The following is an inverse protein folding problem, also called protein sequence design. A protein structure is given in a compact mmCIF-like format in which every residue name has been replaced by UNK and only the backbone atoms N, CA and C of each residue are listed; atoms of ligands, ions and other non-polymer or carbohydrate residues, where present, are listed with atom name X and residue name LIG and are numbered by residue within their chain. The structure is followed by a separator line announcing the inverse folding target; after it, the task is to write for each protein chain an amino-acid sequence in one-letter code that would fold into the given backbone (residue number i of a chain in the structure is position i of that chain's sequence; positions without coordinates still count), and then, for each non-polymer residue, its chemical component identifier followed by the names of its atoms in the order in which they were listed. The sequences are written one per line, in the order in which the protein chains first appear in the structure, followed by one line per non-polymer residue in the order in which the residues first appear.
data_IF_487846608768
#
_entry.id   IF_487846608768
#
_cell.length_a   1.000
_cell.length_b   1.000
_cell.length_c   1.000
_cell.angle_alpha   90.00
_cell.angle_beta   90.00
_cell.angle_gamma   90.00
#
_symmetry.space_group_name_H-M   'P 1'
#
loop_
_entity.id
_entity.type
_entity.pdbx_description
1 polymer ?
#
# COMPACT_ATOMS: atom_id res chain seq x y z
N UNK A 1 10.50 30.63 -41.63
CA UNK A 1 9.97 31.04 -40.14
C UNK A 1 8.59 30.29 -40.16
N UNK A 2 7.64 30.18 -40.69
CA UNK A 2 6.50 29.29 -40.28
C UNK A 2 6.81 28.01 -40.01
N UNK A 3 7.98 26.80 -40.58
CA UNK A 3 8.12 25.86 -40.29
C UNK A 3 8.89 25.30 -38.59
N UNK A 4 9.45 26.66 -38.28
CA UNK A 4 10.10 26.57 -37.10
C UNK A 4 9.04 27.06 -35.54
N UNK A 5 7.75 27.35 -36.04
CA UNK A 5 6.63 27.92 -35.43
C UNK A 5 6.19 26.42 -34.81
N UNK A 6 5.77 26.01 -36.10
CA UNK A 6 4.86 24.30 -35.92
C UNK A 6 6.38 23.03 -35.39
N UNK A 7 7.48 23.16 -35.73
CA UNK A 7 8.13 22.14 -34.65
C UNK A 7 7.98 22.49 -33.61
N UNK A 8 8.20 24.01 -33.45
CA UNK A 8 8.25 23.81 -31.48
C UNK A 8 7.09 24.21 -30.55
N UNK A 9 5.68 24.06 -31.64
CA UNK A 9 4.31 23.64 -30.67
C UNK A 9 4.44 22.23 -30.73
N UNK A 10 5.02 20.78 -31.80
CA UNK A 10 4.81 19.89 -31.84
C UNK A 10 5.61 19.49 -30.11
N UNK A 11 6.86 19.64 -29.67
CA UNK A 11 7.71 19.74 -29.23
C UNK A 11 7.12 19.94 -27.60
N UNK A 12 6.25 21.10 -27.49
CA UNK A 12 5.63 20.95 -26.48
C UNK A 12 4.29 20.60 -25.83
N UNK A 13 3.91 19.61 -26.82
CA UNK A 13 2.82 18.79 -26.90
C UNK A 13 3.12 17.49 -26.25
N UNK A 14 4.40 17.28 -26.66
CA UNK A 14 4.96 15.97 -26.09
C UNK A 14 5.88 16.01 -25.02
N UNK A 15 5.98 16.57 -23.94
CA UNK A 15 6.17 16.76 -22.66
C UNK A 15 5.41 16.21 -21.70
N UNK A 16 3.73 16.42 -22.09
CA UNK A 16 3.11 16.32 -21.41
C UNK A 16 2.52 15.08 -21.19
N UNK A 17 2.85 14.39 -21.35
CA UNK A 17 2.39 12.69 -21.32
C UNK A 17 2.72 11.32 -20.39
N UNK A 18 3.82 11.94 -19.27
CA UNK A 18 4.30 10.97 -18.13
C UNK A 18 4.21 11.18 -17.28
N UNK A 19 2.86 11.88 -16.70
CA UNK A 19 2.48 11.45 -14.70
C UNK A 19 1.30 10.74 -14.97
N UNK A 20 1.99 9.05 -14.78
CA UNK A 20 1.16 8.36 -14.37
C UNK A 20 0.01 8.34 -13.21
N UNK A 21 -1.11 8.69 -13.78
CA UNK A 21 -2.73 9.36 -12.79
C UNK A 21 -2.23 8.47 -11.18
N UNK A 22 -2.07 9.06 -9.95
CA UNK A 22 -1.90 8.89 -8.64
C UNK A 22 -3.47 9.01 -8.22
N UNK A 23 -4.13 7.21 -8.04
CA UNK A 23 -5.82 7.71 -7.58
C UNK A 23 -5.38 7.34 -5.91
N UNK A 24 -6.66 8.50 -5.35
CA UNK A 24 -6.46 7.97 -3.62
C UNK A 24 -7.58 7.38 -3.50
N UNK A 25 -7.49 6.46 -2.79
CA UNK A 25 -8.61 5.41 -2.36
C UNK A 25 -8.52 5.58 -0.86
N UNK A 26 -9.55 5.18 -0.06
CA UNK A 26 -10.25 4.95 0.78
C UNK A 26 -10.17 3.91 1.70
N UNK A 27 -9.67 2.87 2.30
CA UNK A 27 -9.54 1.61 3.15
C UNK A 27 -10.02 1.91 4.30
N UNK A 28 -10.89 0.68 4.80
CA UNK A 28 -11.34 -0.19 6.06
C UNK A 28 -10.90 -1.69 6.02
N UNK A 29 -10.59 -1.54 7.45
CA UNK A 29 -10.80 -3.14 7.70
C UNK A 29 -12.15 -3.70 7.77
N UNK A 30 -12.33 -4.51 7.19
CA UNK A 30 -13.58 -5.24 7.81
C UNK A 30 -13.50 -6.05 9.23
N UNK A 31 -12.19 -6.80 9.13
CA UNK A 31 -11.73 -6.98 10.47
C UNK A 31 -10.10 -7.46 11.11
N UNK A 32 -9.75 -7.21 12.06
CA UNK A 32 -8.37 -7.51 12.42
C UNK A 32 -8.05 -8.81 13.49
N UNK A 33 -7.16 -9.61 13.35
CA UNK A 33 -6.65 -10.50 14.40
C UNK A 33 -5.30 -10.75 14.48
N UNK A 34 -4.96 -10.93 15.33
CA UNK A 34 -3.65 -11.71 15.90
C UNK A 34 -2.96 -11.72 17.52
N UNK A 35 -1.49 -11.41 17.58
CA UNK A 35 -1.29 -11.87 18.77
C UNK A 35 -0.56 -10.76 19.61
N UNK A 36 -0.89 -10.34 20.76
CA UNK A 36 -0.76 -9.53 21.58
C UNK A 36 0.80 -9.98 22.48
N UNK A 37 2.14 -9.29 22.52
CA UNK A 37 2.91 -10.05 23.37
C UNK A 37 2.27 -9.73 24.66
N UNK A 38 2.88 -10.59 25.54
CA UNK A 38 2.39 -10.87 27.00
C UNK A 38 3.94 -10.43 27.41
N UNK A 39 4.00 -9.38 28.07
CA UNK A 39 5.24 -9.17 28.50
C UNK A 39 6.11 -9.99 29.88
N UNK A 40 5.22 -9.81 30.95
CA UNK A 40 5.11 -10.98 32.16
C UNK A 40 5.61 -12.32 31.83
N UNK A 41 4.50 -13.35 30.77
CA UNK A 41 5.00 -14.66 31.26
C UNK A 41 5.75 -14.96 29.17
N UNK A 42 6.52 -14.16 28.58
CA UNK A 42 7.15 -13.52 27.64
C UNK A 42 6.84 -14.78 26.50
N UNK A 43 5.45 -14.18 26.17
CA UNK A 43 4.48 -15.29 25.38
C UNK A 43 3.68 -14.69 24.54
N UNK A 44 2.43 -14.82 23.74
CA UNK A 44 1.43 -14.24 22.79
C UNK A 44 0.50 -14.83 22.91
N UNK A 45 -0.12 -13.58 23.15
CA UNK A 45 -1.91 -14.23 23.50
C UNK A 45 -2.90 -13.44 22.11
N UNK A 46 -3.58 -14.64 21.74
CA UNK A 46 -4.48 -13.95 20.22
C UNK A 46 -5.46 -13.28 21.06
N UNK A 47 -5.66 -12.07 20.32
CA UNK A 47 -6.53 -11.40 20.60
C UNK A 47 -7.31 -10.62 19.16
N UNK A 48 -8.36 -10.11 19.07
CA UNK A 48 -8.74 -9.00 17.88
C UNK A 48 -8.18 -7.83 18.37
N UNK A 49 -8.09 -6.95 17.05
CA UNK A 49 -7.57 -5.65 16.93
C UNK A 49 -8.76 -5.05 16.62
N UNK A 50 -8.90 -3.75 17.23
CA UNK A 50 -9.79 -2.26 16.41
C UNK A 50 -10.16 -2.47 15.15
N UNK A 51 -10.88 -2.67 13.86
CA UNK A 51 -10.52 -2.66 12.24
C UNK A 51 -10.39 -1.00 12.44
N UNK A 52 -9.48 -0.51 11.30
CA UNK A 52 -9.08 0.43 11.22
C UNK A 52 -9.22 1.33 9.78
N UNK A 53 -9.24 2.98 9.43
CA UNK A 53 -9.29 2.80 8.27
C UNK A 53 -8.03 4.02 7.73
N UNK A 54 -7.79 4.26 6.76
CA UNK A 54 -7.06 4.57 5.96
C UNK A 54 -7.13 5.21 4.35
N UNK A 55 -6.35 6.19 4.12
CA UNK A 55 -6.19 6.54 2.44
C UNK A 55 -4.79 5.99 2.12
N UNK A 56 -4.62 5.50 0.79
CA UNK A 56 -4.01 4.91 0.04
C UNK A 56 -3.91 5.49 -1.26
N UNK A 57 -2.61 5.86 -1.81
CA UNK A 57 -2.21 6.70 -3.16
C UNK A 57 -1.72 5.55 -3.54
N UNK A 58 -2.49 5.19 -4.35
CA UNK A 58 -1.53 3.83 -5.55
C UNK A 58 -2.01 3.89 -7.01
N UNK A 59 -0.85 3.90 -7.88
CA UNK A 59 -1.08 3.61 -9.39
C UNK A 59 -0.69 1.87 -9.46
N UNK A 60 -1.75 1.39 -10.14
CA UNK A 60 -1.66 -0.34 -10.38
C UNK A 60 -0.38 -0.14 -11.83
N UNK A 61 -0.66 0.55 -12.38
CA UNK A 61 0.50 0.05 -13.82
C UNK A 61 1.62 0.68 -13.17
N UNK A 62 2.19 1.50 -12.39
CA UNK A 62 3.52 1.47 -11.82
C UNK A 62 4.03 0.97 -10.62
N UNK A 63 2.65 0.38 -9.82
CA UNK A 63 3.33 -0.63 -8.57
C UNK A 63 3.93 0.23 -7.40
N UNK A 64 2.71 2.04 -7.50
CA UNK A 64 2.98 2.70 -6.81
C UNK A 64 2.01 2.67 -5.80
N UNK A 65 2.43 2.58 -4.48
CA UNK A 65 1.76 2.64 -3.10
C UNK A 65 2.61 3.99 -2.28
N UNK A 66 1.34 4.88 -1.09
CA UNK A 66 1.98 5.65 -0.17
C UNK A 66 1.17 5.37 0.17
N UNK A 67 0.68 4.66 2.00
CA UNK A 67 -0.19 4.77 2.73
C UNK A 67 1.10 5.86 4.37
N UNK A 68 0.15 6.72 4.24
CA UNK A 68 0.98 7.73 5.21
C UNK A 68 1.30 7.21 6.59
N UNK A 69 -0.08 6.46 7.04
CA UNK A 69 -0.17 6.19 8.41
C UNK A 69 0.56 4.72 8.59
N UNK A 70 1.21 4.04 7.97
CA UNK A 70 1.80 3.29 7.77
C UNK A 70 3.26 3.08 7.66
N UNK A 71 3.62 4.58 7.32
CA UNK A 71 4.86 4.75 6.67
C UNK A 71 5.54 3.62 5.71
N UNK A 72 4.34 3.27 5.02
CA UNK A 72 4.08 2.95 3.60
C UNK A 72 4.75 3.79 1.88
N UNK A 73 5.86 3.89 1.49
CA UNK A 73 6.08 4.42 0.27
C UNK A 73 7.01 3.88 -0.24
N UNK A 74 6.36 2.99 -1.24
CA UNK A 74 6.74 2.14 -2.75
C UNK A 74 6.60 2.30 -3.56
N UNK A 75 7.60 2.26 -4.98
CA UNK A 75 7.48 2.76 -6.08
C UNK A 75 7.97 1.61 -6.85
N UNK A 76 7.87 0.39 -6.39
CA UNK A 76 8.29 -0.93 -6.73
C UNK A 76 7.41 -2.35 -6.32
N UNK A 77 6.32 -2.05 -6.16
CA UNK A 77 5.76 -2.78 -5.75
C UNK A 77 5.28 -4.14 -6.84
N UNK A 78 5.47 -5.41 -6.24
CA UNK A 78 5.21 -6.66 -6.98
C UNK A 78 3.96 -6.78 -7.56
N UNK A 79 3.90 -6.83 -8.83
CA UNK A 79 2.45 -7.18 -9.39
C UNK A 79 2.83 -8.81 -10.17
N UNK A 80 1.55 -9.39 -9.77
CA UNK A 80 1.22 -10.76 -10.35
C UNK A 80 0.49 -10.27 -11.29
N UNK A 81 1.51 -10.36 -12.76
CA UNK A 81 0.52 -10.02 -14.11
C UNK A 81 -0.32 -11.19 -14.85
N UNK A 82 -0.46 -12.37 -14.01
CA UNK A 82 -1.37 -13.08 -14.03
C UNK A 82 -2.49 -13.19 -12.99
N UNK A 83 -2.27 -12.59 -12.08
CA UNK A 83 -3.41 -12.74 -11.29
C UNK A 83 -3.46 -11.06 -10.69
N UNK A 84 -4.60 -10.89 -10.60
CA UNK A 84 -5.29 -9.28 -10.32
C UNK A 84 -4.43 -8.93 -8.66
N UNK A 85 -3.14 -8.24 -8.58
CA UNK A 85 -2.79 -8.55 -7.59
C UNK A 85 -1.20 -8.02 -7.30
N UNK A 86 -1.09 -6.72 -6.55
CA UNK A 86 -0.56 -6.14 -5.83
C UNK A 86 0.33 -6.13 -4.88
N UNK A 87 1.40 -6.56 -4.42
CA UNK A 87 2.14 -6.60 -3.24
C UNK A 87 3.18 -5.57 -3.20
N UNK A 88 3.22 -4.82 -2.01
CA UNK A 88 4.22 -3.94 -1.35
C UNK A 88 4.46 -3.88 -0.08
N UNK A 89 5.62 -4.12 0.69
CA UNK A 89 6.50 -4.16 1.72
C UNK A 89 7.10 -2.91 2.36
N UNK A 90 7.32 -2.83 3.90
CA UNK A 90 8.29 -1.79 3.86
C UNK A 90 9.34 -2.25 4.77
N UNK A 91 10.20 -1.48 5.52
CA UNK A 91 11.00 -1.90 6.26
C UNK A 91 10.76 -2.17 7.71
N UNK A 92 9.60 -1.77 7.65
CA UNK A 92 8.96 -2.01 9.11
C UNK A 92 7.35 -2.84 9.61
N UNK A 93 8.09 -4.05 8.73
CA UNK A 93 7.27 -5.58 9.15
C UNK A 93 5.70 -4.92 8.49
N UNK A 94 5.67 -3.99 7.56
CA UNK A 94 4.34 -4.07 6.59
C UNK A 94 3.84 -4.64 5.72
N UNK A 95 3.10 -5.36 5.66
CA UNK A 95 3.04 -6.15 3.91
C UNK A 95 1.21 -5.71 3.86
N UNK A 96 1.06 -5.12 2.27
CA UNK A 96 0.09 -4.59 1.68
C UNK A 96 0.01 -5.24 0.49
N UNK A 97 -1.53 -6.15 0.57
CA UNK A 97 -1.60 -7.14 -0.64
C UNK A 97 -3.41 -6.32 -1.02
N UNK A 98 -3.23 -6.66 -2.29
CA UNK A 98 -4.42 -5.95 -2.75
C UNK A 98 -4.85 -6.48 -4.04
N UNK A 99 -6.35 -7.31 -4.11
CA UNK A 99 -6.86 -7.32 -5.31
C UNK A 99 -7.01 -6.19 -6.46
N UNK A 100 -6.79 -5.75 -7.62
CA UNK A 100 -6.57 -4.61 -8.66
C UNK A 100 -7.74 -4.33 -9.21
N UNK A 101 -8.79 -5.92 -9.03
CA UNK A 101 -9.81 -5.72 -10.00
C UNK A 101 -11.15 -5.41 -9.15
N UNK A 102 -11.27 -6.24 -7.40
CA UNK A 102 -12.31 -5.56 -6.45
C UNK A 102 -11.59 -5.11 -4.99
N UNK A 103 -10.60 -4.53 -5.60
CA UNK A 103 -10.09 -3.40 -4.26
C UNK A 103 -9.83 -4.04 -3.07
N UNK A 104 -10.10 -5.55 -2.90
CA UNK A 104 -10.07 -6.16 -1.22
C UNK A 104 -8.85 -6.41 -1.09
N UNK A 105 -7.67 -6.07 0.47
CA UNK A 105 -6.80 -6.54 0.52
C UNK A 105 -6.58 -6.89 2.10
N UNK A 106 -4.79 -7.33 1.98
CA UNK A 106 -4.78 -7.76 3.50
C UNK A 106 -3.86 -6.99 3.56
N UNK A 107 -3.37 -6.34 4.93
CA UNK A 107 -2.62 -6.19 5.50
C UNK A 107 -2.23 -6.21 6.86
N UNK A 108 -1.12 -6.64 6.89
CA UNK A 108 -0.46 -7.72 8.11
C UNK A 108 0.83 -6.91 8.31
N UNK A 109 1.14 -6.28 9.66
CA UNK A 109 2.45 -6.26 10.51
C UNK A 109 2.74 -6.94 11.41
N UNK A 110 4.19 -7.72 11.28
CA UNK A 110 4.88 -8.26 11.92
C UNK A 110 6.80 -7.65 11.81
N UNK A 111 6.81 -6.94 12.67
CA UNK A 111 8.40 -6.40 13.19
C UNK A 111 9.61 -7.45 13.87
N UNK A 112 9.13 -8.34 13.89
CA UNK A 112 9.67 -9.85 14.63
C UNK A 112 10.25 -9.01 15.92
N UNK A 113 11.61 -9.52 16.61
CA UNK A 113 12.23 -9.23 17.64
C UNK A 113 13.49 -8.20 17.52
N UNK A 114 13.07 -6.91 17.77
CA UNK A 114 13.61 -6.00 17.20
C UNK A 114 13.99 -5.05 18.43
N UNK A 115 15.06 -4.78 18.78
CA UNK A 115 15.85 -4.03 19.94
C UNK A 115 15.35 -4.58 21.13
N UNK A 116 15.07 -5.69 21.91
CA UNK A 116 14.14 -6.54 22.71
C UNK A 116 12.78 -5.90 22.70
N UNK A 117 12.01 -5.16 21.81
CA UNK A 117 10.73 -4.42 21.85
C UNK A 117 9.63 -5.40 21.00
N UNK A 118 8.91 -5.57 21.54
CA UNK A 118 8.37 -6.84 21.05
C UNK A 118 6.69 -6.02 20.42
N UNK A 119 6.34 -5.93 19.11
CA UNK A 119 5.07 -5.88 18.61
C UNK A 119 4.55 -6.65 18.53
N UNK A 120 2.75 -6.16 18.43
CA UNK A 120 1.85 -7.08 18.08
C UNK A 120 2.04 -7.84 16.78
N UNK A 121 1.85 -8.60 16.42
CA UNK A 121 1.64 -9.35 14.74
C UNK A 121 0.34 -9.37 14.75
N UNK A 122 -0.12 -8.23 13.28
CA UNK A 122 -1.49 -7.95 13.07
C UNK A 122 -1.63 -8.43 11.51
N UNK A 123 -2.68 -9.58 11.14
CA UNK A 123 -3.41 -9.34 10.16
C UNK A 123 -4.56 -8.35 10.41
N UNK A 124 -4.86 -7.84 9.16
CA UNK A 124 -6.25 -7.38 9.06
C UNK A 124 -6.55 -7.64 7.21
N UNK A 125 -7.68 -7.70 7.25
CA UNK A 125 -8.47 -7.64 5.61
C UNK A 125 -9.73 -6.91 5.68
N UNK A 126 -10.14 -6.01 4.48
CA UNK A 126 -10.73 -5.37 4.18
C UNK A 126 -10.85 -4.59 2.73
N UNK A 127 -11.59 -3.56 2.46
CA UNK A 127 -11.96 -3.45 1.14
C UNK A 127 -11.46 -1.70 1.52
N UNK A 128 -10.70 -1.28 -0.59
CA UNK A 128 -10.78 0.33 -0.67
C UNK A 128 -11.71 0.17 -1.82
N UNK A 129 -12.28 1.71 -1.54
CA UNK A 129 -12.89 2.47 -2.51
C UNK A 129 -12.73 3.73 -3.18
N UNK A 130 -12.56 3.57 -4.66
CA UNK A 130 -12.05 5.22 -5.03
C UNK A 130 -12.66 6.36 -4.35
N UNK A 131 -11.83 7.59 -4.09
CA UNK A 131 -12.00 8.97 -3.57
C UNK A 131 -12.83 9.75 -4.51
#
# INVERSE_FOLDING_TARGET
MKHLLSISIIYFLLVNTVFAEQKIYYCSDEAAIGFNRDTENSSYDSTDFIPERFTAKMNFETGYLIIEKYNMIDRGCKKNLGKSLMSCNNNFGYNFIINTENLKYSLSKAYGWVADNTDSLVISYGICELF
#
